data_IF_803184235682
#
_entry.id   IF_803184235682
#
_cell.length_a   1.000
_cell.length_b   1.000
_cell.length_c   1.000
_cell.angle_alpha   90.00
_cell.angle_beta   90.00
_cell.angle_gamma   90.00
#
_symmetry.space_group_name_H-M   'P 1'
#
loop_
_entity.id
_entity.type
_entity.pdbx_description
1 polymer ?
#
# COMPACT_ATOMS: atom_id res chain seq x y z
N UNK A 1 6.18 -1.28 43.31
CA UNK A 1 6.49 -1.57 41.65
C UNK A 1 5.79 0.11 41.33
N UNK A 2 6.55 0.44 40.42
CA UNK A 2 6.08 0.92 39.61
C UNK A 2 4.88 1.03 38.61
N UNK A 3 3.40 1.10 38.16
CA UNK A 3 2.42 0.49 37.98
C UNK A 3 3.00 0.80 36.32
N UNK A 4 2.80 -0.80 35.63
CA UNK A 4 3.50 -1.25 34.68
C UNK A 4 2.84 -0.48 33.43
N UNK A 5 3.49 0.18 32.98
CA UNK A 5 3.11 0.91 31.53
C UNK A 5 2.28 -0.23 30.54
N UNK A 6 0.86 0.06 30.56
CA UNK A 6 -0.23 -0.87 29.49
C UNK A 6 -0.34 0.30 28.35
N UNK A 7 -0.01 -0.22 27.11
CA UNK A 7 -0.82 0.25 25.86
C UNK A 7 -1.75 -0.44 25.07
N UNK A 8 -2.92 -0.31 24.65
CA UNK A 8 -3.28 -0.81 23.61
C UNK A 8 -3.55 -0.60 22.28
N UNK A 9 -3.61 -2.18 21.28
CA UNK A 9 -3.42 -1.91 20.25
C UNK A 9 -4.12 -2.38 19.37
N UNK A 10 -4.77 -2.10 18.28
CA UNK A 10 -5.85 -2.64 17.34
C UNK A 10 -5.26 -2.81 15.79
N UNK A 11 -4.90 -4.02 14.88
CA UNK A 11 -4.41 -4.04 14.18
C UNK A 11 -5.93 -4.92 12.87
N UNK A 12 -6.50 -4.67 11.85
CA UNK A 12 -7.45 -5.32 11.58
C UNK A 12 -6.94 -5.98 9.87
N UNK A 13 -6.08 -6.00 9.68
CA UNK A 13 -5.31 -6.60 8.23
C UNK A 13 -3.90 -6.74 8.65
N UNK A 14 -3.52 -8.05 7.68
CA UNK A 14 -1.46 -8.27 7.27
C UNK A 14 -0.89 -6.69 7.70
N UNK A 15 -1.26 -5.70 6.95
CA UNK A 15 -0.29 -4.50 6.49
C UNK A 15 -0.10 -3.78 8.05
N UNK A 16 -1.54 -3.83 8.52
CA UNK A 16 -1.26 -3.21 10.16
C UNK A 16 -0.77 -4.01 11.40
N UNK A 17 -0.95 -5.22 11.28
CA UNK A 17 -0.23 -6.23 11.53
C UNK A 17 1.11 -5.81 11.76
N UNK A 18 1.92 -5.61 11.02
CA UNK A 18 3.00 -5.56 10.49
C UNK A 18 3.78 -4.14 10.65
N UNK A 19 2.81 -3.20 10.70
CA UNK A 19 3.35 -1.68 11.00
C UNK A 19 3.32 -1.75 12.52
N UNK A 20 1.87 -2.18 13.30
CA UNK A 20 1.69 -2.62 15.07
C UNK A 20 2.91 -2.79 15.36
N UNK A 21 3.66 -3.90 14.76
CA UNK A 21 4.50 -4.94 15.05
C UNK A 21 6.22 -3.82 15.23
N UNK A 22 6.48 -3.25 14.07
CA UNK A 22 7.14 -2.20 14.51
C UNK A 22 7.69 -1.77 15.35
N UNK A 23 6.56 -0.94 15.34
CA UNK A 23 6.26 0.33 16.91
C UNK A 23 6.49 -0.21 17.75
N UNK A 24 5.88 -1.81 18.45
CA UNK A 24 6.22 -2.28 19.71
C UNK A 24 7.69 -2.66 19.51
N UNK A 25 8.29 -3.20 18.53
CA UNK A 25 9.34 -3.34 18.58
C UNK A 25 10.37 -2.36 19.42
N UNK A 26 10.36 -1.13 18.51
CA UNK A 26 10.43 0.41 19.15
C UNK A 26 10.47 0.75 20.18
N UNK A 27 9.27 0.42 20.61
CA UNK A 27 8.71 1.28 22.14
C UNK A 27 9.68 0.14 23.21
N UNK A 28 10.00 -1.42 23.16
CA UNK A 28 10.61 -2.40 24.20
C UNK A 28 11.61 -1.64 24.93
N UNK A 29 12.77 -1.13 24.08
CA UNK A 29 13.91 -1.31 24.58
C UNK A 29 13.56 -0.01 25.45
N UNK A 30 12.97 1.01 25.02
CA UNK A 30 12.15 2.71 25.93
C UNK A 30 11.07 2.42 26.83
N UNK A 31 10.57 1.48 26.88
CA UNK A 31 9.51 1.35 28.05
C UNK A 31 9.87 -0.59 28.54
N UNK A 32 10.88 -0.41 29.42
CA UNK A 32 10.78 -1.90 29.83
C UNK A 32 10.05 -2.66 30.94
N UNK A 33 9.40 -3.35 30.50
CA UNK A 33 8.16 -4.20 31.36
C UNK A 33 7.05 -3.63 30.39
N UNK A 34 6.66 -2.81 29.61
CA UNK A 34 5.21 -2.09 28.90
C UNK A 34 4.89 -3.74 28.36
N UNK A 35 3.34 -3.68 29.00
CA UNK A 35 2.37 -4.43 28.59
C UNK A 35 1.33 -4.18 27.34
N UNK A 36 1.84 -5.29 26.67
CA UNK A 36 0.59 -4.92 25.09
C UNK A 36 -0.48 -5.63 25.29
N UNK A 37 -1.81 -5.40 25.19
CA UNK A 37 -3.21 -5.62 24.53
C UNK A 37 -3.94 -5.00 23.73
N UNK A 38 -4.96 -5.80 23.20
CA UNK A 38 -5.51 -5.71 22.05
C UNK A 38 -6.26 -6.38 20.96
N UNK A 39 -6.17 -6.05 19.67
CA UNK A 39 -5.72 -6.79 18.85
C UNK A 39 -5.29 -6.90 17.68
N UNK A 40 -4.43 -7.90 17.19
CA UNK A 40 -3.48 -8.05 16.44
C UNK A 40 -3.24 -9.27 15.65
N UNK A 41 -2.25 -9.53 14.82
CA UNK A 41 -1.95 -10.64 14.24
C UNK A 41 -0.64 -11.06 14.44
N UNK A 42 -0.49 -12.28 13.69
CA UNK A 42 0.70 -13.24 14.74
C UNK A 42 2.47 -12.26 14.30
N UNK A 43 2.69 -11.06 13.69
CA UNK A 43 3.53 -10.61 14.21
C UNK A 43 3.40 -9.48 15.17
N UNK A 44 2.72 -8.72 15.58
CA UNK A 44 1.88 -8.47 17.11
C UNK A 44 2.45 -9.33 18.64
N UNK A 45 1.74 -10.66 17.90
CA UNK A 45 1.77 -11.88 19.18
C UNK A 45 3.47 -12.05 18.86
N UNK A 46 4.19 -12.19 17.83
CA UNK A 46 5.63 -12.30 18.44
C UNK A 46 6.43 -11.25 19.16
N UNK A 47 5.51 -9.90 19.08
CA UNK A 47 6.13 -8.69 19.94
C UNK A 47 5.21 -9.01 21.37
N UNK A 48 4.42 -9.99 21.65
CA UNK A 48 4.16 -9.96 23.11
C UNK A 48 2.91 -9.29 23.47
N UNK A 49 1.99 -9.24 22.32
CA UNK A 49 0.49 -8.77 22.65
C UNK A 49 0.18 -9.54 22.82
N UNK A 50 -0.95 -9.59 23.64
CA UNK A 50 -2.44 -10.48 24.22
C UNK A 50 -3.53 -10.14 23.96
N UNK A 51 -4.00 -10.68 22.85
CA UNK A 51 -5.37 -10.71 22.34
C UNK A 51 -6.16 -11.69 22.95
N UNK A 52 -7.76 -11.33 23.16
CA UNK A 52 -8.57 -12.09 23.09
C UNK A 52 -9.90 -12.56 21.83
N UNK A 53 -9.00 -11.51 20.93
CA UNK A 53 -9.77 -11.57 19.72
C UNK A 53 -9.29 -12.20 18.34
N UNK A 54 -9.18 -13.28 17.42
CA UNK A 54 -8.45 -13.46 16.23
C UNK A 54 -8.64 -12.53 15.17
N UNK A 55 -7.99 -11.81 14.91
CA UNK A 55 -7.18 -10.85 14.00
C UNK A 55 -8.15 -10.91 12.31
N UNK A 56 -8.32 -11.94 11.72
CA UNK A 56 -9.18 -12.62 11.11
C UNK A 56 -10.54 -12.29 11.47
N UNK A 57 -10.98 -12.53 12.52
CA UNK A 57 -12.60 -11.93 13.07
C UNK A 57 -12.86 -10.57 12.32
N UNK A 58 -11.72 -9.98 12.88
CA UNK A 58 -11.50 -7.64 11.93
C UNK A 58 -11.78 -8.02 10.26
N UNK A 59 -10.59 -8.36 10.11
CA UNK A 59 -10.31 -9.22 8.59
C UNK A 59 -12.14 -9.40 7.59
N UNK A 60 -12.58 -8.24 6.91
CA UNK A 60 -13.27 -7.98 5.82
C UNK A 60 -12.96 -7.62 4.28
N UNK A 61 -13.02 -8.11 3.48
CA UNK A 61 -12.52 -7.35 2.37
C UNK A 61 -13.79 -7.19 1.46
N UNK A 62 -13.89 -6.28 1.21
CA UNK A 62 -15.16 -5.42 0.35
C UNK A 62 -16.54 -4.77 0.87
N UNK A 63 -17.14 -4.07 0.56
CA UNK A 63 -18.13 -3.34 1.16
C UNK A 63 -19.15 -4.13 1.24
N UNK A 64 -19.53 -5.11 1.03
CA UNK A 64 -21.04 -6.25 1.02
C UNK A 64 -21.07 -6.95 2.62
N UNK A 65 -20.02 -7.60 2.07
CA UNK A 65 -19.34 -8.43 3.27
C UNK A 65 -19.12 -7.46 4.57
N UNK A 66 -18.92 -5.96 4.43
CA UNK A 66 -18.82 -5.25 5.94
C UNK A 66 -20.35 -5.13 6.51
N UNK A 67 -21.27 -4.61 5.46
CA UNK A 67 -22.41 -4.61 5.97
C UNK A 67 -23.34 -5.33 6.22
N UNK A 68 -23.24 -6.82 6.01
CA UNK A 68 -23.79 -8.13 7.05
C UNK A 68 -22.95 -8.11 8.24
N UNK A 69 -21.46 -7.82 8.47
CA UNK A 69 -20.99 -8.08 9.55
C UNK A 69 -20.54 -6.91 10.59
N UNK A 70 -21.37 -5.73 10.00
CA UNK A 70 -21.06 -4.37 10.71
C UNK A 70 -21.60 -4.14 12.37
N UNK A 71 -22.77 -5.35 12.80
CA UNK A 71 -23.79 -5.84 14.07
C UNK A 71 -22.41 -6.18 14.82
N UNK A 72 -21.46 -7.01 14.37
CA UNK A 72 -20.95 -8.13 15.10
C UNK A 72 -19.67 -7.29 15.33
N UNK A 73 -18.96 -6.93 14.24
CA UNK A 73 -18.18 -5.45 14.32
C UNK A 73 -18.20 -4.50 15.21
N UNK A 74 -19.03 -4.19 15.51
CA UNK A 74 -19.55 -2.86 16.14
C UNK A 74 -19.71 -3.48 17.85
N UNK A 75 -20.07 -5.04 17.96
CA UNK A 75 -19.88 -5.57 19.04
C UNK A 75 -18.55 -5.75 19.65
N UNK A 76 -17.55 -6.32 18.94
CA UNK A 76 -16.36 -6.45 19.11
C UNK A 76 -15.74 -5.17 19.68
N UNK A 77 -15.99 -4.04 19.03
CA UNK A 77 -15.51 -2.82 19.06
C UNK A 77 -16.04 -1.94 20.52
N UNK A 78 -17.51 -2.67 21.07
CA UNK A 78 -18.22 -1.72 22.54
C UNK A 78 -17.37 -2.57 23.26
N UNK A 79 -17.51 -4.17 22.97
CA UNK A 79 -16.58 -4.83 24.34
C UNK A 79 -15.48 -4.38 24.57
N UNK A 80 -14.32 -4.31 23.46
CA UNK A 80 -13.08 -3.91 23.44
C UNK A 80 -13.00 -2.37 24.03
N UNK A 81 -13.85 -1.61 23.73
CA UNK A 81 -14.02 0.08 24.24
C UNK A 81 -13.82 -0.70 26.19
N UNK A 82 -15.35 -0.90 26.60
CA UNK A 82 -15.85 -0.91 27.14
C UNK A 82 -15.01 -1.30 28.27
N UNK A 83 -13.77 -2.60 28.07
CA UNK A 83 -12.78 -3.04 29.02
C UNK A 83 -11.78 -2.10 28.99
N UNK A 84 -10.84 -1.49 27.49
CA UNK A 84 -9.98 -0.55 28.13
C UNK A 84 -10.32 0.86 28.37
N UNK A 85 -11.50 1.23 28.67
CA UNK A 85 -12.14 2.27 29.79
C UNK A 85 -11.86 1.98 31.60
N UNK A 86 -11.71 0.64 31.48
CA UNK A 86 -11.80 0.27 32.33
C UNK A 86 -10.12 -0.19 33.09
N UNK A 87 -9.61 -0.79 32.03
CA UNK A 87 -7.98 -0.98 32.41
C UNK A 87 -7.07 0.29 32.20
N UNK A 88 -7.50 1.28 31.62
CA UNK A 88 -7.15 2.67 31.11
C UNK A 88 -5.59 2.98 31.15
N UNK A 89 -5.31 2.26 29.85
CA UNK A 89 -3.73 2.30 29.17
C UNK A 89 -3.57 3.62 28.67
N UNK A 90 -1.81 3.69 28.88
CA UNK A 90 -1.78 4.99 28.88
C UNK A 90 -1.48 5.63 27.61
N UNK A 91 -1.61 4.90 26.37
CA UNK A 91 -2.35 5.11 25.54
C UNK A 91 -3.15 3.73 24.59
N UNK A 92 -4.35 4.32 23.52
CA UNK A 92 -4.74 3.04 22.67
C UNK A 92 -3.88 3.67 21.16
N UNK A 93 -3.20 2.69 20.47
CA UNK A 93 -2.87 2.74 19.03
C UNK A 93 -4.03 1.94 18.32
N UNK A 94 -4.59 3.02 17.06
CA UNK A 94 -5.07 2.19 15.99
C UNK A 94 -4.38 2.06 15.01
N UNK A 95 -3.82 1.08 14.37
CA UNK A 95 -3.46 0.75 13.37
C UNK A 95 -4.17 0.26 11.58
N UNK A 96 -4.12 1.32 10.52
CA UNK A 96 -4.81 1.87 10.08
C UNK A 96 -6.60 1.20 10.28
N UNK A 97 -7.22 0.65 9.19
CA UNK A 97 -8.41 0.16 9.48
C UNK A 97 -9.36 0.96 10.27
N UNK A 98 -9.79 2.25 9.29
CA UNK A 98 -9.95 3.65 10.11
C UNK A 98 -11.53 3.44 9.90
N UNK A 99 -12.29 2.53 9.44
CA UNK A 99 -13.44 2.66 10.01
C UNK A 99 -13.74 1.69 11.00
N UNK A 100 -12.98 1.22 11.33
CA UNK A 100 -13.14 0.67 12.74
C UNK A 100 -11.76 1.54 14.31
N UNK A 101 -11.09 1.90 13.66
CA UNK A 101 -10.51 2.23 14.59
C UNK A 101 -10.76 4.02 15.21
N UNK A 102 -10.88 4.94 14.08
CA UNK A 102 -11.35 5.96 14.30
C UNK A 102 -12.51 6.34 15.32
N UNK A 103 -13.27 5.49 15.10
CA UNK A 103 -14.45 5.54 16.28
C UNK A 103 -14.22 5.10 17.40
N UNK A 104 -13.77 3.80 17.78
CA UNK A 104 -13.05 3.52 18.98
C UNK A 104 -12.36 5.17 19.75
N UNK A 105 -10.95 5.18 19.20
CA UNK A 105 -10.21 6.38 19.12
C UNK A 105 -11.29 8.01 20.11
N UNK A 106 -12.16 7.92 18.66
CA UNK A 106 -12.87 9.30 19.18
C UNK A 106 -13.58 9.11 20.82
N UNK A 107 -14.37 7.46 21.30
CA UNK A 107 -15.02 7.33 22.44
C UNK A 107 -13.26 7.35 23.41
N UNK A 108 -12.51 6.77 23.40
CA UNK A 108 -11.38 6.56 24.10
C UNK A 108 -10.69 8.15 24.40
N UNK A 109 -10.47 8.99 23.52
CA UNK A 109 -10.25 10.50 24.02
C UNK A 109 -10.73 11.38 24.42
N UNK A 110 -12.34 11.20 23.97
CA UNK A 110 -13.53 11.80 24.70
C UNK A 110 -13.24 11.72 26.15
N UNK A 111 -13.31 10.04 26.91
CA UNK A 111 -13.06 9.65 27.81
C UNK A 111 -11.98 9.49 28.46
N UNK A 112 -10.83 10.51 28.07
CA UNK A 112 -9.31 10.88 27.97
C UNK A 112 -8.67 10.21 28.23
N UNK A 113 -8.22 8.83 27.59
CA UNK A 113 -7.76 8.02 26.84
C UNK A 113 -6.65 8.91 25.18
N UNK A 114 -5.48 8.84 25.93
CA UNK A 114 -4.65 9.34 24.79
C UNK A 114 -4.37 8.59 23.78
N UNK A 115 -4.78 8.88 22.43
CA UNK A 115 -5.07 8.21 20.88
C UNK A 115 -4.08 8.25 20.02
N UNK A 116 -3.37 7.50 19.62
CA UNK A 116 -2.49 7.20 18.18
C UNK A 116 -2.68 6.47 17.09
N UNK A 117 -3.07 7.24 15.73
CA UNK A 117 -3.67 6.62 14.69
C UNK A 117 -2.41 6.68 13.74
N UNK A 118 -1.77 4.64 13.37
CA UNK A 118 -1.17 5.12 12.33
C UNK A 118 -1.67 4.53 10.88
N UNK A 119 -1.02 5.09 10.15
CA UNK A 119 -1.28 5.31 8.80
C UNK A 119 -2.36 5.67 8.77
N UNK A 120 -2.48 7.29 8.35
CA UNK A 120 -4.06 8.31 7.82
C UNK A 120 -4.91 7.74 6.88
N UNK A 121 -5.78 8.01 7.38
CA UNK A 121 -6.98 7.20 5.88
C UNK A 121 -6.30 8.80 4.90
N UNK A 122 -6.02 8.10 3.58
CA UNK A 122 -5.75 9.27 2.51
C UNK A 122 -6.91 10.39 1.93
N UNK A 123 -6.60 11.61 3.03
CA UNK A 123 -7.90 11.96 2.90
C UNK A 123 -7.67 13.72 1.98
N UNK A 124 -6.67 13.48 1.47
CA UNK A 124 -5.93 13.98 0.01
C UNK A 124 -6.46 13.70 -0.80
N UNK A 125 -7.24 12.43 -0.77
CA UNK A 125 -7.67 11.49 -1.95
C UNK A 125 -9.33 12.03 -1.90
N UNK A 126 -9.53 12.08 -0.83
CA UNK A 126 -11.42 12.06 -0.56
C UNK A 126 -11.36 13.61 0.27
N UNK A 127 -12.02 14.33 -0.37
CA UNK A 127 -12.05 15.92 0.28
C UNK A 127 -12.83 15.71 1.22
N UNK A 128 -12.21 16.53 2.28
CA UNK A 128 -11.26 17.03 3.74
C UNK A 128 -13.10 16.71 5.13
N UNK A 129 -13.87 16.15 4.26
CA UNK A 129 -15.01 15.92 5.94
C UNK A 129 -14.92 14.89 6.83
N UNK A 130 -13.83 14.12 6.42
CA UNK A 130 -13.40 13.36 7.84
C UNK A 130 -12.42 14.04 8.41
N UNK A 131 -12.07 14.85 8.38
CA UNK A 131 -10.72 15.90 9.06
C UNK A 131 -11.37 16.18 10.36
N UNK A 132 -12.65 16.51 10.40
CA UNK A 132 -13.22 16.43 11.96
C UNK A 132 -13.29 15.74 12.65
N UNK A 133 -13.60 14.54 12.11
CA UNK A 133 -13.62 13.18 12.21
C UNK A 133 -12.24 13.18 13.37
N UNK A 134 -11.01 12.62 12.47
CA UNK A 134 -9.92 12.90 13.08
C UNK A 134 -9.79 13.79 13.61
N UNK A 135 -9.51 15.11 14.07
CA UNK A 135 -9.15 16.18 14.60
C UNK A 135 -10.20 15.68 15.98
N UNK A 136 -11.15 15.27 16.36
CA UNK A 136 -11.96 14.42 17.56
C UNK A 136 -11.25 13.21 18.03
N UNK A 137 -10.90 11.96 17.02
CA UNK A 137 -10.64 10.97 17.23
C UNK A 137 -8.83 10.53 17.83
N UNK A 138 -8.26 11.41 17.40
CA UNK A 138 -6.62 10.98 17.54
C UNK A 138 -5.85 12.67 18.18
N UNK A 139 -5.38 11.63 19.69
CA UNK A 139 -4.56 12.65 19.83
C UNK A 139 -3.04 12.89 19.18
N UNK A 140 -2.72 12.14 18.00
CA UNK A 140 -1.39 12.19 16.97
C UNK A 140 -1.58 11.25 16.31
N UNK A 141 -1.25 11.65 14.88
CA UNK A 141 -1.27 10.58 13.83
C UNK A 141 0.20 9.95 13.32
N UNK A 142 0.23 9.29 12.75
CA UNK A 142 1.56 8.42 12.46
C UNK A 142 1.60 8.34 10.83
N UNK A 143 2.05 9.43 9.81
CA UNK A 143 2.00 9.43 8.41
C UNK A 143 3.33 9.04 7.45
N UNK A 144 3.14 8.43 6.55
CA UNK A 144 3.83 7.30 5.72
C UNK A 144 4.02 8.02 4.62
N UNK A 145 3.03 9.51 4.24
CA UNK A 145 4.04 10.24 3.12
C UNK A 145 4.36 11.78 3.73
N UNK A 146 5.01 12.48 3.24
CA UNK A 146 6.14 13.20 3.61
C UNK A 146 4.90 14.43 3.16
N UNK A 147 4.16 14.51 2.42
CA UNK A 147 3.39 15.44 2.19
C UNK A 147 2.20 15.85 3.21
N UNK A 148 1.82 14.95 3.75
CA UNK A 148 0.46 14.24 4.62
C UNK A 148 0.92 14.93 5.83
N UNK A 149 2.14 14.98 6.47
CA UNK A 149 2.21 15.86 7.54
C UNK A 149 1.46 17.74 7.75
N UNK A 150 1.83 18.46 6.62
CA UNK A 150 1.42 19.74 6.24
C UNK A 150 0.32 19.75 6.36
N UNK A 151 -0.09 19.03 5.85
CA UNK A 151 -2.05 18.58 5.30
C UNK A 151 -3.04 18.52 6.85
N UNK A 152 -2.18 17.57 7.79
CA UNK A 152 -2.97 17.41 9.04
C UNK A 152 -2.41 18.26 10.09
N UNK A 153 -0.75 18.95 10.01
CA UNK A 153 -0.70 20.11 10.99
C UNK A 153 -1.46 21.31 10.82
N UNK A 154 -1.90 21.28 8.72
CA UNK A 154 -3.10 22.77 8.60
C UNK A 154 -4.41 22.67 9.19
N UNK A 155 -4.59 21.15 9.46
CA UNK A 155 -6.13 21.20 10.20
C UNK A 155 -5.91 21.03 11.84
N UNK A 156 -4.73 21.32 12.53
CA UNK A 156 -4.97 21.33 14.34
C UNK A 156 -4.71 20.01 14.63
N UNK A 157 -4.05 19.16 13.61
CA UNK A 157 -4.19 17.48 14.16
C UNK A 157 -2.36 17.37 14.56
N UNK A 158 -2.10 17.10 15.57
CA UNK A 158 -0.79 16.76 15.72
C UNK A 158 0.31 15.61 15.09
N UNK A 159 0.90 15.67 13.98
CA UNK A 159 1.20 14.47 13.41
C UNK A 159 3.01 14.12 13.13
N UNK A 160 3.71 13.17 12.56
CA UNK A 160 5.15 12.84 12.32
C UNK A 160 4.69 12.05 11.32
N UNK A 161 5.54 12.46 10.44
CA UNK A 161 6.24 11.66 9.28
C UNK A 161 7.09 10.42 9.83
N UNK A 162 6.67 9.20 9.74
CA UNK A 162 7.51 8.53 9.88
C UNK A 162 8.34 7.87 8.70
N UNK A 163 7.92 8.07 7.51
CA UNK A 163 8.25 7.75 6.69
C UNK A 163 7.67 6.03 5.84
N UNK A 164 7.77 5.49 4.85
CA UNK A 164 7.01 4.39 4.24
C UNK A 164 7.46 3.18 4.58
N UNK A 165 6.90 2.01 4.65
CA UNK A 165 7.22 0.95 5.31
C UNK A 165 7.79 -0.23 4.07
N UNK A 166 7.37 -0.32 2.65
CA UNK A 166 8.40 -0.39 1.72
C UNK A 166 9.49 0.23 1.39
N UNK A 167 9.82 1.56 2.10
CA UNK A 167 11.38 1.90 1.42
C UNK A 167 12.51 1.11 2.62
N UNK A 168 11.86 0.66 3.88
CA UNK A 168 12.76 -0.22 4.62
C UNK A 168 13.04 -1.84 4.44
N UNK A 169 11.82 -2.43 3.78
CA UNK A 169 11.76 -3.50 3.12
C UNK A 169 12.69 -3.58 1.59
N UNK A 170 12.16 -2.48 0.74
CA UNK A 170 13.20 -2.60 -0.36
C UNK A 170 14.28 -2.17 -0.10
N UNK A 171 15.47 -2.97 -1.19
CA UNK A 171 16.83 -2.39 -0.87
C UNK A 171 17.55 -1.35 -1.90
N UNK A 172 18.05 0.13 -1.36
CA UNK A 172 18.38 0.89 -2.05
C UNK A 172 18.83 0.59 -3.69
N UNK A 173 20.05 -0.80 -3.69
CA UNK A 173 20.41 -0.91 -5.08
C UNK A 173 19.91 -2.39 -5.41
N UNK A 174 18.08 -2.64 -6.07
CA UNK A 174 17.99 -3.92 -5.96
C UNK A 174 18.62 -4.98 -7.29
N UNK A 175 19.12 -6.12 -6.22
CA UNK A 175 19.84 -7.35 -7.28
C UNK A 175 19.05 -7.48 -8.34
N UNK A 176 18.90 -6.88 -9.45
CA UNK A 176 18.80 -7.32 -11.06
C UNK A 176 18.74 -8.72 -11.21
N UNK A 177 20.75 -9.06 -11.40
CA UNK A 177 20.63 -10.27 -11.90
C UNK A 177 20.75 -11.21 -11.08
N UNK A 178 20.70 -11.20 -9.72
CA UNK A 178 19.56 -12.14 -9.31
C UNK A 178 18.12 -12.31 -9.28
N UNK A 179 17.56 -11.67 -9.13
CA UNK A 179 16.35 -11.56 -9.36
C UNK A 179 15.96 -12.54 -10.66
N UNK A 180 16.41 -11.69 -11.90
CA UNK A 180 16.74 -12.54 -13.14
C UNK A 180 17.32 -14.23 -13.09
N UNK A 181 18.39 -14.68 -12.64
CA UNK A 181 18.30 -16.28 -11.74
C UNK A 181 17.81 -17.12 -11.25
N UNK A 182 16.64 -16.39 -10.44
CA UNK A 182 15.14 -16.70 -9.55
C UNK A 182 14.46 -16.77 -10.59
N UNK A 183 14.55 -16.17 -11.46
CA UNK A 183 12.95 -16.36 -12.54
C UNK A 183 13.83 -16.95 -13.58
N UNK A 184 14.96 -17.70 -13.41
CA UNK A 184 15.62 -18.02 -14.95
C UNK A 184 15.16 -17.32 -16.77
N UNK A 185 16.05 -16.00 -16.39
CA UNK A 185 15.64 -14.63 -17.39
C UNK A 185 17.03 -14.99 -17.87
N UNK A 186 17.56 -14.70 -19.11
CA UNK A 186 18.34 -14.97 -19.36
C UNK A 186 19.30 -12.86 -19.24
N UNK A 187 20.66 -12.69 -18.83
CA UNK A 187 21.06 -11.77 -18.41
C UNK A 187 20.81 -10.57 -19.43
N UNK A 188 20.97 -10.55 -20.74
CA UNK A 188 21.13 -9.65 -21.37
C UNK A 188 19.24 -9.19 -22.53
N UNK A 189 18.56 -10.43 -21.89
CA UNK A 189 17.23 -9.97 -22.14
C UNK A 189 16.49 -8.89 -21.69
N UNK A 190 16.02 -7.93 -22.88
CA UNK A 190 14.85 -7.06 -22.08
C UNK A 190 13.51 -7.96 -21.67
N UNK A 191 13.36 -7.01 -20.20
CA UNK A 191 12.17 -7.72 -19.81
C UNK A 191 11.04 -6.58 -19.66
N UNK A 192 9.95 -7.14 -19.80
CA UNK A 192 9.14 -6.13 -19.50
C UNK A 192 7.98 -6.84 -18.54
N UNK A 193 7.55 -6.27 -17.33
CA UNK A 193 6.45 -7.09 -16.42
C UNK A 193 4.95 -6.30 -16.53
N UNK A 194 4.35 -7.23 -16.48
CA UNK A 194 3.06 -6.91 -16.70
C UNK A 194 2.28 -6.87 -15.05
N UNK A 195 1.81 -6.23 -14.70
CA UNK A 195 0.98 -6.15 -13.66
C UNK A 195 -0.10 -5.72 -13.61
N UNK A 196 -1.10 -7.35 -14.04
CA UNK A 196 -2.64 -6.53 -14.40
C UNK A 196 -3.12 -6.05 -12.97
N UNK A 197 -2.91 -6.55 -11.38
CA UNK A 197 -3.26 -5.74 -10.42
C UNK A 197 -3.85 -6.95 -9.05
N UNK A 198 -4.16 -6.82 -7.97
CA UNK A 198 -4.67 -7.65 -7.03
C UNK A 198 -6.28 -8.41 -7.14
N UNK A 199 -7.01 -6.85 -7.28
CA UNK A 199 -8.31 -7.05 -7.47
C UNK A 199 -8.75 -7.81 -8.80
N UNK A 200 -10.06 -8.75 -8.45
CA UNK A 200 -10.78 -9.18 -9.22
C UNK A 200 -11.08 -7.88 -10.19
N UNK A 201 -11.81 -7.15 -10.24
CA UNK A 201 -11.89 -5.61 -11.32
C UNK A 201 -11.00 -5.15 -11.84
N UNK A 202 -9.48 -5.20 -11.40
CA UNK A 202 -8.28 -4.56 -11.86
C UNK A 202 -8.19 -5.62 -13.45
N UNK A 203 -7.92 -7.44 -12.83
CA UNK A 203 -7.89 -8.11 -13.80
C UNK A 203 -9.42 -8.30 -14.54
N UNK A 204 -10.32 -8.03 -15.08
CA UNK A 204 -11.11 -7.82 -15.55
C UNK A 204 -11.13 -6.93 -16.87
N UNK A 205 -10.69 -5.37 -16.20
CA UNK A 205 -10.76 -4.35 -16.93
C UNK A 205 -9.73 -4.41 -17.88
N UNK A 206 -8.13 -4.64 -16.99
CA UNK A 206 -6.90 -4.53 -17.76
C UNK A 206 -6.25 -5.76 -18.56
N UNK A 207 -7.14 -6.81 -18.11
CA UNK A 207 -6.46 -8.40 -19.32
C UNK A 207 -5.92 -8.08 -20.51
N UNK A 208 -7.51 -7.74 -21.00
CA UNK A 208 -7.56 -7.54 -22.59
C UNK A 208 -6.49 -6.76 -23.21
N UNK A 209 -6.96 -5.03 -22.07
CA UNK A 209 -5.55 -4.20 -22.63
C UNK A 209 -4.38 -4.39 -22.89
N UNK A 210 -4.03 -5.04 -21.64
CA UNK A 210 -2.87 -5.89 -21.61
C UNK A 210 -2.22 -6.26 -22.57
N UNK A 211 -2.75 -7.90 -22.04
CA UNK A 211 -2.40 -9.09 -23.61
C UNK A 211 -2.28 -8.36 -24.99
N UNK A 212 -3.60 -7.59 -25.41
CA UNK A 212 -3.47 -6.84 -26.71
C UNK A 212 -2.49 -5.86 -26.60
N UNK A 213 -1.69 -5.17 -25.82
CA UNK A 213 -0.58 -4.30 -25.67
C UNK A 213 1.31 -5.03 -25.90
N UNK A 214 0.82 -6.33 -24.85
CA UNK A 214 2.26 -7.11 -25.18
C UNK A 214 2.32 -7.72 -26.74
N UNK A 215 1.16 -8.34 -27.23
CA UNK A 215 1.24 -8.29 -28.39
C UNK A 215 1.36 -7.53 -29.43
N UNK A 216 1.03 -6.27 -28.95
CA UNK A 216 1.99 -4.87 -30.30
C UNK A 216 3.15 -4.74 -29.97
N UNK A 217 3.65 -5.01 -28.64
CA UNK A 217 5.21 -5.13 -28.18
C UNK A 217 5.79 -6.45 -28.47
N UNK A 218 5.71 -7.32 -28.83
CA UNK A 218 5.74 -8.76 -29.36
C UNK A 218 6.57 -8.63 -31.12
N UNK A 219 4.94 -7.45 -31.70
CA UNK A 219 5.20 -7.77 -32.79
C UNK A 219 6.72 -6.60 -33.58
N UNK A 220 6.75 -5.62 -32.47
CA UNK A 220 7.42 -4.51 -32.80
C UNK A 220 8.80 -5.03 -32.68
N UNK A 221 9.25 -5.64 -31.55
CA UNK A 221 10.02 -6.54 -31.05
C UNK A 221 11.38 -7.31 -31.95
N UNK A 222 10.34 -7.92 -33.03
CA UNK A 222 10.25 -8.52 -34.31
C UNK A 222 11.06 -10.02 -33.45
N UNK A 223 11.04 -11.21 -34.34
CA UNK A 223 11.73 -12.16 -34.32
C UNK A 223 12.68 -12.48 -33.73
N UNK A 224 14.00 -11.64 -33.17
CA UNK A 224 14.85 -11.97 -32.34
C UNK A 224 14.68 -12.04 -31.21
N UNK A 225 13.57 -11.80 -30.72
CA UNK A 225 13.05 -12.96 -29.42
C UNK A 225 14.01 -12.00 -27.97
N UNK A 226 14.41 -10.76 -28.11
CA UNK A 226 15.22 -10.42 -27.22
C UNK A 226 14.48 -9.79 -26.08
N UNK A 227 12.79 -9.23 -26.12
CA UNK A 227 12.31 -8.99 -25.30
C UNK A 227 10.90 -9.98 -24.59
N UNK A 228 11.01 -10.38 -23.90
CA UNK A 228 10.83 -11.07 -22.56
C UNK A 228 9.45 -10.69 -21.67
N UNK A 229 8.36 -10.92 -21.99
CA UNK A 229 7.06 -10.78 -21.28
C UNK A 229 6.54 -11.54 -19.53
N UNK A 230 7.00 -11.23 -18.56
CA UNK A 230 6.10 -11.92 -17.71
C UNK A 230 5.12 -10.95 -16.71
N UNK A 231 4.52 -11.66 -15.74
CA UNK A 231 3.69 -11.22 -15.28
C UNK A 231 3.06 -11.95 -14.22
N UNK A 232 3.39 -11.47 -12.92
CA UNK A 232 3.52 -12.16 -11.58
C UNK A 232 1.67 -12.19 -11.25
N UNK A 233 1.35 -12.91 -11.09
CA UNK A 233 0.16 -13.84 -10.34
C UNK A 233 0.21 -13.12 -8.50
N UNK A 234 -0.82 -12.72 -8.18
CA UNK A 234 -1.70 -12.78 -6.52
C UNK A 234 -2.01 -13.61 -6.29
N UNK A 235 -2.42 -14.60 -6.98
CA UNK A 235 -2.95 -16.44 -6.07
C UNK A 235 -3.38 -17.02 -7.57
N UNK A 236 -3.48 -18.29 -7.27
CA UNK A 236 -4.16 -19.04 -7.82
C UNK A 236 -5.55 -18.66 -8.33
N UNK A 237 -6.57 -18.27 -7.90
CA UNK A 237 -7.80 -17.34 -8.55
C UNK A 237 -7.54 -16.52 -9.03
N UNK A 238 -6.66 -15.57 -8.68
CA UNK A 238 -6.52 -14.18 -9.88
C UNK A 238 -5.86 -14.86 -11.23
N UNK A 239 -4.90 -15.96 -11.10
CA UNK A 239 -4.33 -16.82 -12.28
C UNK A 239 -5.18 -17.22 -13.07
N UNK A 240 -6.00 -18.29 -12.36
CA UNK A 240 -7.11 -18.61 -13.11
C UNK A 240 -8.34 -17.89 -13.53
N UNK A 241 -8.16 -16.74 -13.34
CA UNK A 241 -9.22 -15.64 -13.44
C UNK A 241 -8.73 -15.00 -15.28
N UNK A 242 -7.73 -14.76 -14.56
CA UNK A 242 -6.94 -13.96 -16.29
C UNK A 242 -6.96 -15.15 -17.03
N UNK A 243 -6.52 -16.22 -17.22
CA UNK A 243 -6.24 -17.42 -18.36
C UNK A 243 -8.22 -17.33 -19.04
N UNK A 244 -8.73 -17.19 -17.97
CA UNK A 244 -9.83 -17.42 -18.52
C UNK A 244 -10.29 -15.75 -19.42
N UNK A 245 -9.98 -14.84 -18.88
CA UNK A 245 -9.89 -13.52 -19.54
C UNK A 245 -9.05 -13.33 -20.95
N UNK A 246 -7.97 -14.03 -20.97
CA UNK A 246 -7.57 -14.26 -21.88
C UNK A 246 -7.94 -15.24 -23.02
N UNK A 247 -8.08 -16.27 -22.48
CA UNK A 247 -9.22 -17.49 -23.05
C UNK A 247 -10.27 -16.84 -24.61
N UNK A 248 -11.04 -16.53 -23.64
CA UNK A 248 -12.25 -15.49 -24.02
C UNK A 248 -12.00 -14.34 -25.08
N UNK A 249 -10.75 -13.90 -24.85
CA UNK A 249 -10.41 -12.60 -25.63
C UNK A 249 -9.23 -13.11 -26.86
N UNK A 250 -9.53 -14.56 -27.27
CA UNK A 250 -8.74 -15.27 -28.44
C UNK A 250 -7.27 -14.86 -28.54
N UNK A 251 -6.67 -14.34 -26.83
CA UNK A 251 -4.87 -13.93 -26.95
C UNK A 251 -4.76 -14.89 -25.97
N UNK A 252 -4.61 -16.24 -26.46
CA UNK A 252 -3.68 -17.20 -25.86
C UNK A 252 -2.39 -17.47 -26.57
N UNK A 253 -1.95 -16.87 -27.77
CA UNK A 253 -0.56 -16.99 -28.36
C UNK A 253 0.00 -15.78 -28.03
N UNK A 254 -0.82 -14.91 -27.24
CA UNK A 254 0.20 -13.63 -26.73
C UNK A 254 1.32 -14.07 -25.78
N UNK A 255 2.82 -14.36 -26.05
CA UNK A 255 4.13 -14.43 -25.79
C UNK A 255 4.61 -13.90 -23.78
N UNK A 256 3.43 -14.25 -23.06
CA UNK A 256 3.44 -14.49 -21.77
C UNK A 256 3.32 -15.10 -20.83
N UNK A 257 4.27 -15.00 -20.07
CA UNK A 257 4.81 -16.19 -18.81
C UNK A 257 3.94 -15.80 -17.76
N UNK A 258 3.23 -16.54 -16.82
CA UNK A 258 2.63 -16.28 -16.15
C UNK A 258 3.58 -16.61 -15.13
N UNK A 259 3.95 -15.87 -13.70
CA UNK A 259 4.83 -16.11 -12.65
C UNK A 259 4.27 -16.19 -11.29
N UNK A 260 4.07 -17.40 -10.67
CA UNK A 260 3.62 -17.54 -9.29
C UNK A 260 4.09 -16.43 -8.34
N UNK A 261 2.98 -15.59 -7.90
CA UNK A 261 3.73 -14.75 -7.11
C UNK A 261 4.92 -13.95 -6.98
N UNK A 262 6.22 -14.46 -6.31
CA UNK A 262 7.31 -13.44 -7.00
C UNK A 262 7.21 -12.04 -7.26
N UNK A 263 6.45 -11.11 -7.21
CA UNK A 263 6.05 -10.04 -7.64
C UNK A 263 7.24 -9.03 -8.05
N UNK A 264 8.11 -9.20 -6.18
CA UNK A 264 9.04 -8.64 -6.32
C UNK A 264 10.61 -8.73 -7.27
N UNK A 265 10.27 -10.05 -7.27
CA UNK A 265 11.15 -10.69 -8.58
C UNK A 265 11.43 -10.07 -9.79
N UNK A 266 10.12 -9.97 -10.46
CA UNK A 266 9.57 -9.92 -11.07
C UNK A 266 9.85 -8.38 -11.61
N UNK A 267 9.62 -7.59 -10.94
CA UNK A 267 10.02 -6.07 -10.51
C UNK A 267 10.93 -6.06 -10.82
N UNK A 268 12.16 -6.34 -10.15
CA UNK A 268 13.99 -6.33 -10.06
C UNK A 268 14.43 -6.89 -11.49
N UNK A 269 13.95 -7.82 -11.69
CA UNK A 269 14.04 -8.13 -12.75
C UNK A 269 14.23 -7.52 -14.45
N UNK A 270 12.87 -6.56 -14.08
CA UNK A 270 12.57 -6.07 -15.35
C UNK A 270 13.31 -4.91 -15.86
N UNK A 271 13.05 -4.38 -17.15
CA UNK A 271 13.53 -3.26 -17.87
C UNK A 271 12.38 -2.04 -17.71
N UNK A 272 11.41 -2.59 -18.34
CA UNK A 272 9.86 -1.25 -17.95
C UNK A 272 8.78 -2.67 -17.14
N UNK A 273 7.93 -1.65 -16.75
CA UNK A 273 6.84 -2.60 -16.25
C UNK A 273 5.00 -1.83 -16.64
N UNK A 274 4.47 -2.49 -16.98
CA UNK A 274 3.09 -2.11 -16.79
C UNK A 274 2.24 -2.65 -15.54
N UNK A 275 1.80 -1.32 -15.11
CA UNK A 275 1.34 -1.64 -14.11
C UNK A 275 -0.11 -1.11 -13.27
N UNK A 276 -0.99 -2.07 -13.29
CA UNK A 276 -2.02 -1.42 -12.40
C UNK A 276 -2.35 -0.58 -11.34
N UNK A 277 -3.02 0.99 -11.61
CA UNK A 277 -2.84 1.90 -10.38
C UNK A 277 -2.97 1.09 -9.01
N UNK A 278 -2.19 1.79 -7.54
CA UNK A 278 -2.06 1.40 -6.73
C UNK A 278 -0.96 1.45 -5.85
N UNK A 279 -0.56 0.70 -4.97
CA UNK A 279 0.42 0.36 -3.87
C UNK A 279 1.97 -0.79 -4.96
N UNK A 280 1.48 -1.07 -5.90
CA UNK A 280 2.29 -1.71 -6.84
C UNK A 280 3.36 -0.62 -7.45
N UNK A 281 2.83 0.45 -7.82
CA UNK A 281 3.20 1.44 -8.53
C UNK A 281 4.07 2.33 -7.69
N UNK A 282 4.13 2.43 -6.34
CA UNK A 282 5.16 2.77 -5.69
C UNK A 282 6.25 1.24 -5.45
N UNK A 283 5.85 0.03 -5.50
CA UNK A 283 6.74 -0.72 -5.08
C UNK A 283 7.58 -0.58 -6.65
N UNK A 284 7.50 -0.75 -7.83
CA UNK A 284 8.39 -0.48 -8.73
C UNK A 284 8.96 1.03 -9.08
N UNK A 285 8.78 1.82 -8.07
CA UNK A 285 9.57 3.25 -7.88
C UNK A 285 11.02 2.93 -6.97
N UNK A 286 10.35 2.23 -5.83
CA UNK A 286 11.39 2.05 -5.10
C UNK A 286 12.56 0.52 -5.65
N UNK A 287 11.78 0.16 -6.36
CA UNK A 287 13.11 -1.09 -7.67
C UNK A 287 13.33 0.24 -8.60
N UNK A 288 13.12 1.03 -8.66
CA UNK A 288 13.93 1.67 -9.33
C UNK A 288 13.71 1.38 -11.05
N UNK A 289 12.78 1.29 -11.24
CA UNK A 289 11.88 0.32 -12.79
C UNK A 289 11.00 1.45 -13.27
N UNK A 290 11.27 1.74 -14.95
CA UNK A 290 10.52 2.32 -15.74
C UNK A 290 9.23 2.20 -15.55
N UNK A 291 7.89 2.63 -15.70
CA UNK A 291 7.12 2.50 -15.40
C UNK A 291 5.70 2.97 -16.62
N UNK A 292 4.47 2.30 -16.96
CA UNK A 292 3.48 2.75 -17.34
C UNK A 292 2.13 2.10 -16.98
N UNK A 293 1.02 3.47 -15.91
CA UNK A 293 0.26 2.88 -15.24
C UNK A 293 -1.14 3.36 -15.87
N UNK A 294 -1.61 1.95 -15.69
CA UNK A 294 -3.02 2.06 -16.76
C UNK A 294 -4.24 1.55 -15.53
N UNK A 295 -5.26 2.56 -15.62
CA UNK A 295 -6.49 2.26 -14.73
C UNK A 295 -7.31 2.36 -15.18
N UNK A 296 -8.67 1.09 -15.12
CA UNK A 296 -9.60 1.02 -15.56
C UNK A 296 -10.76 0.38 -13.99
N UNK A 297 -11.59 1.28 -14.08
CA UNK A 297 -12.79 0.69 -13.48
C UNK A 297 -14.10 0.67 -13.79
N UNK A 298 -15.15 -0.21 -13.30
CA UNK A 298 -16.34 0.79 -13.81
C UNK A 298 -16.96 1.45 -14.31
N UNK A 299 -18.04 1.40 -15.29
CA UNK A 299 -18.15 2.73 -15.63
C UNK A 299 -18.98 3.65 -15.12
N UNK A 300 -19.57 2.93 -14.16
CA UNK A 300 -20.60 3.96 -13.27
C UNK A 300 -19.78 4.17 -12.00
N UNK A 301 -18.64 3.77 -11.54
CA UNK A 301 -17.83 3.97 -10.59
C UNK A 301 -16.95 5.30 -10.82
N UNK A 302 -16.59 5.34 -12.45
CA UNK A 302 -15.72 6.42 -13.20
C UNK A 302 -16.61 7.58 -12.86
N UNK A 303 -17.76 7.43 -13.37
CA UNK A 303 -18.67 8.43 -13.38
C UNK A 303 -18.95 9.57 -12.24
N UNK A 304 -18.74 8.80 -11.47
CA UNK A 304 -19.00 9.11 -9.88
C UNK A 304 -17.48 9.80 -9.16
N UNK A 305 -16.51 9.19 -9.95
CA UNK A 305 -15.37 9.59 -9.15
C UNK A 305 -14.22 10.56 -9.98
N UNK A 306 -15.04 11.05 -11.60
CA UNK A 306 -14.71 12.19 -12.07
C UNK A 306 -15.17 13.32 -11.74
N UNK A 307 -16.08 13.28 -10.74
CA UNK A 307 -16.14 14.77 -10.31
C UNK A 307 -16.00 14.65 -8.81
N UNK A 308 -15.27 14.16 -8.49
CA UNK A 308 -14.54 14.34 -6.71
C UNK A 308 -14.17 15.22 -6.53
N UNK A 309 -13.13 15.93 -7.71
CA UNK A 309 -11.86 16.78 -7.68
C UNK A 309 -10.76 16.45 -7.18
N UNK A 310 -10.35 15.19 -7.59
CA UNK A 310 -8.93 14.56 -7.68
C UNK A 310 -7.65 15.44 -7.79
N UNK A 311 -6.93 14.63 -7.34
CA UNK A 311 -4.99 15.46 -7.40
C UNK A 311 -5.51 15.01 -9.25
N UNK A 312 -3.94 15.48 -10.16
CA UNK A 312 -4.32 15.18 -11.39
C UNK A 312 -3.80 13.75 -11.74
N UNK A 313 -3.37 13.17 -10.85
CA UNK A 313 -2.30 11.91 -10.65
C UNK A 313 -3.01 10.91 -9.60
N UNK A 314 -2.72 9.79 -10.09
CA UNK A 314 -3.38 8.77 -9.58
C UNK A 314 -2.06 7.36 -9.19
N UNK A 315 -1.40 7.63 -9.73
CA UNK A 315 -0.35 6.56 -9.54
C UNK A 315 0.97 7.31 -8.26
N UNK A 316 1.62 6.37 -7.40
CA UNK A 316 1.92 6.99 -6.18
C UNK A 316 3.32 7.88 -6.17
N UNK A 317 4.15 7.23 -7.58
CA UNK A 317 5.31 8.40 -7.63
C UNK A 317 4.94 9.15 -8.30
N UNK A 318 3.83 9.77 -9.43
CA UNK A 318 3.71 10.88 -9.29
C UNK A 318 2.47 12.16 -8.59
N UNK A 319 1.71 11.36 -7.64
CA UNK A 319 1.53 11.59 -6.10
C UNK A 319 2.65 12.36 -5.48
N UNK A 320 3.64 11.59 -5.35
CA UNK A 320 4.88 12.04 -4.66
C UNK A 320 5.49 13.03 -5.06
N UNK A 321 5.84 12.85 -6.82
CA UNK A 321 6.81 13.73 -7.15
C UNK A 321 5.65 15.12 -7.28
N UNK A 322 4.37 15.21 -7.30
CA UNK A 322 3.65 15.99 -7.95
C UNK A 322 3.76 16.67 -9.19
N UNK A 323 4.34 16.14 -10.03
CA UNK A 323 4.43 16.10 -11.57
C UNK A 323 4.15 14.41 -12.31
N UNK A 324 3.65 14.61 -13.83
CA UNK A 324 3.80 13.38 -13.91
C UNK A 324 5.41 12.71 -14.25
N UNK A 325 5.65 11.94 -13.58
CA UNK A 325 7.01 11.81 -13.84
C UNK A 325 7.21 10.07 -14.48
N UNK A 326 5.58 9.61 -14.41
CA UNK A 326 5.72 8.73 -15.41
C UNK A 326 4.52 8.75 -16.29
N UNK A 327 3.98 7.98 -17.11
CA UNK A 327 2.96 8.18 -17.96
C UNK A 327 1.91 7.24 -17.53
N UNK A 328 0.49 8.00 -17.32
CA UNK A 328 -0.72 7.13 -16.88
C UNK A 328 -1.74 7.84 -17.75
N UNK A 329 -2.32 6.62 -17.86
CA UNK A 329 -3.55 6.66 -18.86
C UNK A 329 -5.01 5.79 -18.01
N UNK A 330 -5.78 6.84 -18.15
CA UNK A 330 -7.18 6.81 -17.59
C UNK A 330 -8.38 5.96 -18.06
N UNK A 331 -9.41 5.06 -17.99
CA UNK A 331 -10.60 4.52 -18.43
C UNK A 331 -10.50 4.80 -20.31
N UNK A 332 -10.62 5.16 -20.73
CA UNK A 332 -10.80 5.35 -22.17
C UNK A 332 -9.43 5.49 -22.87
N UNK A 333 -8.40 6.21 -22.07
CA UNK A 333 -7.01 6.47 -22.28
C UNK A 333 -6.29 5.41 -22.43
N UNK A 334 -6.99 4.47 -21.68
CA UNK A 334 -5.70 3.38 -21.43
C UNK A 334 -6.18 2.50 -22.77
N UNK A 335 -6.21 2.61 -24.23
CA UNK A 335 -5.70 1.87 -25.24
C UNK A 335 -4.35 1.27 -25.36
N UNK A 336 -4.58 -0.01 -26.36
CA UNK A 336 -3.35 -1.24 -26.27
C UNK A 336 -2.24 -0.35 -26.86
N UNK A 337 -2.77 0.17 -27.70
CA UNK A 337 -1.64 1.41 -28.85
C UNK A 337 -0.96 2.56 -28.02
N UNK A 338 -1.66 3.19 -27.16
CA UNK A 338 -1.28 3.73 -26.32
C UNK A 338 -0.29 3.68 -24.86
N UNK A 339 -0.64 2.55 -24.64
CA UNK A 339 0.34 1.96 -23.63
C UNK A 339 1.31 0.87 -24.06
N UNK A 340 1.64 0.69 -25.63
CA UNK A 340 2.36 -0.51 -26.10
C UNK A 340 3.48 0.98 -26.77
N UNK A 341 2.86 2.19 -26.93
CA UNK A 341 4.21 3.57 -27.10
C UNK A 341 4.78 4.12 -25.77
N UNK A 342 4.13 3.76 -24.97
CA UNK A 342 4.41 5.06 -23.58
C UNK A 342 5.97 3.54 -23.34
N UNK A 343 5.40 2.30 -23.16
CA UNK A 343 6.12 0.81 -22.49
C UNK A 343 7.16 0.89 -23.04
N UNK A 344 6.88 1.46 -24.72
CA UNK A 344 8.04 0.64 -26.40
C UNK A 344 9.40 2.15 -25.55
N UNK A 345 8.92 3.74 -25.13
CA UNK A 345 9.70 4.59 -24.67
C UNK A 345 10.32 4.18 -23.62
N UNK A 346 9.22 3.45 -22.51
CA UNK A 346 10.28 3.13 -20.84
C UNK A 346 11.34 1.96 -21.15
N UNK A 347 11.11 1.24 -22.34
CA UNK A 347 11.86 0.09 -22.19
C UNK A 347 13.52 0.47 -23.39
N UNK A 348 12.90 1.61 -23.70
CA UNK A 348 14.29 1.90 -25.55
C UNK A 348 14.92 3.07 -25.11
N UNK A 349 14.57 4.38 -24.52
CA UNK A 349 14.92 5.44 -24.30
C UNK A 349 16.00 5.22 -22.88
N UNK A 350 17.30 5.56 -22.99
CA UNK A 350 18.15 4.80 -22.06
C UNK A 350 18.55 6.44 -21.21
N UNK A 351 18.10 8.02 -21.83
CA UNK A 351 18.04 8.81 -20.44
C UNK A 351 16.84 9.03 -20.06
N UNK A 352 15.90 8.30 -20.43
CA UNK A 352 14.32 8.42 -19.56
C UNK A 352 15.09 7.58 -18.56
N UNK A 353 15.47 6.51 -18.65
CA UNK A 353 15.44 5.31 -17.36
C UNK A 353 16.35 5.78 -16.38
N UNK A 354 17.65 6.64 -17.27
CA UNK A 354 18.60 7.02 -16.24
C UNK A 354 17.77 8.09 -15.23
N UNK A 355 17.33 8.95 -15.96
CA UNK A 355 16.23 10.42 -15.35
C UNK A 355 14.99 9.46 -13.99
N UNK A 356 14.79 8.44 -14.89
CA UNK A 356 13.67 7.43 -13.90
C UNK A 356 14.59 7.38 -12.41
N UNK A 357 15.93 6.04 -12.71
CA UNK A 357 16.03 5.91 -11.62
C UNK A 357 16.50 7.00 -10.58
N UNK A 358 16.99 8.05 -11.17
CA UNK A 358 17.79 9.04 -9.81
C UNK A 358 16.12 9.63 -9.32
N UNK A 359 15.41 9.57 -10.19
CA UNK A 359 14.20 10.19 -9.37
C UNK A 359 13.50 9.76 -8.15
N UNK A 360 13.67 7.90 -8.92
CA UNK A 360 13.10 6.73 -7.80
C UNK A 360 13.85 6.92 -6.89
N UNK A 361 15.39 7.26 -6.99
CA UNK A 361 16.33 7.24 -5.71
C UNK A 361 16.06 8.34 -4.66
N UNK A 362 15.64 9.12 -5.31
CA UNK A 362 15.82 10.46 -4.19
C UNK A 362 14.23 10.21 -3.63
N UNK A 363 13.46 9.57 -4.24
CA UNK A 363 12.03 9.09 -3.85
C UNK A 363 12.28 8.16 -2.45
N UNK A 364 12.75 7.44 -2.89
CA UNK A 364 13.20 6.27 -1.65
C UNK A 364 14.21 6.91 -0.64
N UNK A 365 15.04 7.64 -0.25
CA UNK A 365 15.84 8.59 0.31
C UNK A 365 14.51 9.30 1.18
N UNK A 366 13.51 10.12 0.04
CA UNK A 366 12.83 10.56 0.82
C UNK A 366 11.68 9.93 1.87
N UNK A 367 11.45 8.36 1.42
CA UNK A 367 10.55 7.79 1.97
C UNK A 367 11.15 6.95 3.28
N UNK A 368 12.85 6.55 3.22
CA UNK A 368 13.25 6.16 3.79
C UNK A 368 13.83 6.51 5.24
N UNK A 369 12.85 6.00 6.12
CA UNK A 369 13.09 6.79 8.13
C UNK A 369 12.96 5.21 8.63
N UNK A 370 13.75 5.70 10.00
CA UNK A 370 13.24 4.69 10.70
C UNK A 370 11.65 4.82 11.57
N UNK A 371 11.17 3.90 10.60
CA UNK A 371 9.49 4.17 10.67
C UNK A 371 9.49 3.44 12.32
N UNK A 372 9.96 2.69 13.33
CA UNK A 372 9.87 1.94 14.42
C UNK A 372 10.35 2.86 15.92
N UNK A 373 11.56 3.55 15.20
CA UNK A 373 12.03 4.85 16.47
C UNK A 373 11.08 5.95 16.31
N UNK A 374 11.02 6.21 15.17
CA UNK A 374 9.85 7.51 14.99
C UNK A 374 8.28 7.38 15.76
N UNK A 375 7.98 5.93 15.02
CA UNK A 375 6.67 5.83 15.56
C UNK A 375 6.75 6.23 17.11
N UNK A 376 7.18 5.18 17.69
CA UNK A 376 7.78 4.65 19.37
C UNK A 376 8.19 6.39 19.90
N UNK A 377 8.93 7.29 19.29
CA UNK A 377 9.08 8.40 19.97
C UNK A 377 7.96 9.37 20.14
N UNK A 378 6.77 8.96 19.02
CA UNK A 378 5.67 9.79 18.78
C UNK A 378 4.95 9.68 20.15
N UNK A 379 4.49 8.11 20.25
CA UNK A 379 3.80 7.68 21.23
C UNK A 379 3.98 7.72 22.66
N UNK A 380 5.52 8.11 23.23
CA UNK A 380 5.82 8.22 24.33
C UNK A 380 6.00 10.07 24.56
N UNK A 381 6.08 10.69 23.25
CA UNK A 381 5.94 11.95 23.55
C UNK A 381 4.05 12.29 24.26
N UNK A 382 3.11 11.21 23.90
CA UNK A 382 2.07 11.47 23.77
C UNK A 382 1.29 10.84 25.49
N UNK A 383 2.52 10.09 25.74
CA UNK A 383 2.01 9.33 26.54
C UNK A 383 2.74 10.44 28.19
N UNK A 384 3.76 10.77 27.39
CA UNK A 384 4.00 12.58 28.87
C UNK A 384 3.74 13.15 28.78
N UNK A 385 2.92 13.67 27.87
CA UNK A 385 2.01 14.78 28.15
C UNK A 385 1.06 14.48 28.61
N UNK A 386 0.31 13.35 29.10
CA UNK A 386 -0.92 12.79 29.11
C UNK A 386 -1.04 12.59 30.90
N UNK A 387 0.45 13.00 31.42
CA UNK A 387 0.48 12.67 33.06
C UNK A 387 0.89 14.33 33.77
#
# INVERSE_FOLDING_TARGET
MSPQCSLALVAGEVSGDMLAARLMAGLKPRLPGVAFSGIGGPRMHEQGLASDVAMETLTVRGLLPVLLRYRELKGIQNTLRERLLLERPAAFIGADYPGFNLGLEEQLRAAGIPTVHFVGPQIWAWRGGRIKKIQRAVSHMLLIFPFEEALYRAAGVPATYIGHPLAEQIPLQPDVAGARRRLGIPQDAKVVTVMPGSRMSEIKYLTEPYLRTVQLLARWAGSNGAVRFIAPMAGERQKAYFMGLRDQAGLQDVPLTLVDGQSHDCIAAADAVLAASGTATLEVALYKKPMVIAYKVLPAEWMIIRHMGYLPWIGLPNILAREFVVPEFLQHAATPAALADALWVQLTDENNRVRLQQRFLDMHHSLLRDSGGLSADAVLQVIGKAK
#
